data_IF_672516170143
#
_entry.id   IF_672516170143
#
_cell.length_a   1.000
_cell.length_b   1.000
_cell.length_c   1.000
_cell.angle_alpha   90.00
_cell.angle_beta   90.00
_cell.angle_gamma   90.00
#
_symmetry.space_group_name_H-M   'P 1'
#
loop_
_entity.id
_entity.type
_entity.pdbx_description
1 polymer ?
#
# COMPACT_ATOMS: atom_id res chain seq x y z
N UNK A 1 16.26 -29.93 -45.13
CA UNK A 1 18.09 -29.18 -44.55
C UNK A 1 17.56 -28.07 -43.10
N UNK A 2 17.85 -29.34 -42.47
CA UNK A 2 17.96 -29.08 -41.10
C UNK A 2 18.57 -28.03 -40.39
N UNK A 3 18.22 -27.34 -39.79
CA UNK A 3 18.96 -26.10 -38.78
C UNK A 3 19.19 -26.87 -37.75
N UNK A 4 20.56 -27.10 -37.29
CA UNK A 4 20.72 -27.68 -36.49
C UNK A 4 20.69 -26.50 -35.19
N UNK A 5 20.13 -27.27 -34.17
CA UNK A 5 20.14 -26.42 -33.12
C UNK A 5 20.76 -26.61 -32.34
N UNK A 6 21.92 -25.49 -32.21
CA UNK A 6 23.11 -25.48 -31.45
C UNK A 6 22.93 -25.80 -30.15
N UNK A 7 23.84 -26.43 -29.44
CA UNK A 7 24.36 -26.52 -27.84
C UNK A 7 24.08 -25.47 -26.72
N UNK A 8 22.67 -25.19 -26.96
CA UNK A 8 22.31 -23.99 -25.42
C UNK A 8 22.69 -25.04 -24.27
N UNK A 9 23.90 -24.44 -23.66
CA UNK A 9 24.56 -25.31 -22.82
C UNK A 9 23.00 -25.74 -21.39
N UNK A 10 23.19 -27.10 -20.58
CA UNK A 10 22.66 -27.56 -20.07
C UNK A 10 21.97 -26.48 -19.00
N UNK A 11 20.65 -25.86 -18.81
CA UNK A 11 20.09 -25.24 -18.35
C UNK A 11 20.36 -26.01 -16.56
N UNK A 12 20.75 -25.52 -15.59
CA UNK A 12 21.22 -26.35 -14.47
C UNK A 12 19.49 -26.24 -14.00
N UNK A 13 19.26 -27.05 -12.92
CA UNK A 13 17.71 -27.27 -12.60
C UNK A 13 17.95 -25.85 -11.53
N UNK A 14 16.51 -25.33 -11.98
CA UNK A 14 15.63 -24.49 -11.46
C UNK A 14 15.82 -24.59 -10.32
N UNK A 15 16.26 -23.55 -8.92
CA UNK A 15 16.08 -23.56 -7.31
C UNK A 15 14.88 -23.41 -7.46
N UNK A 16 14.42 -23.89 -6.02
CA UNK A 16 12.93 -24.01 -5.74
C UNK A 16 12.55 -22.73 -4.91
N UNK A 17 13.89 -22.19 -4.19
CA UNK A 17 13.78 -20.47 -3.64
C UNK A 17 13.83 -19.30 -4.57
N UNK A 18 14.22 -19.19 -5.57
CA UNK A 18 14.28 -18.82 -6.91
C UNK A 18 13.02 -18.71 -7.35
N UNK A 19 12.74 -19.73 -7.79
CA UNK A 19 11.39 -20.00 -8.46
C UNK A 19 10.07 -19.53 -7.43
N UNK A 20 10.12 -19.65 -6.33
CA UNK A 20 8.99 -19.65 -5.53
C UNK A 20 8.93 -17.44 -5.47
N UNK A 21 10.12 -17.28 -5.41
CA UNK A 21 10.41 -15.74 -4.82
C UNK A 21 9.85 -15.05 -6.40
N UNK A 22 10.73 -15.75 -7.36
CA UNK A 22 9.71 -15.20 -8.91
C UNK A 22 8.36 -15.28 -8.72
N UNK A 23 8.11 -16.36 -8.96
CA UNK A 23 6.16 -16.49 -9.06
C UNK A 23 5.54 -15.93 -7.98
N UNK A 24 5.95 -15.78 -6.96
CA UNK A 24 5.29 -14.96 -5.72
C UNK A 24 4.84 -13.23 -5.89
N UNK A 25 5.52 -13.00 -7.04
CA UNK A 25 5.42 -11.34 -7.73
C UNK A 25 4.49 -11.82 -8.73
N UNK A 26 3.70 -12.57 -9.00
CA UNK A 26 2.43 -12.93 -10.31
C UNK A 26 1.44 -12.63 -8.74
N UNK A 27 0.47 -11.69 -8.93
CA UNK A 27 -0.17 -11.33 -8.02
C UNK A 27 -1.67 -12.04 -8.71
N UNK A 28 -2.43 -12.77 -7.46
CA UNK A 28 -3.67 -13.56 -7.95
C UNK A 28 -4.77 -12.63 -6.87
N UNK A 29 -6.02 -13.50 -7.04
CA UNK A 29 -7.13 -13.85 -6.20
C UNK A 29 -6.84 -14.73 -5.40
N UNK A 30 -7.55 -14.90 -4.27
CA UNK A 30 -7.40 -16.01 -3.55
C UNK A 30 -8.83 -16.68 -3.46
N UNK A 31 -8.91 -18.22 -3.73
CA UNK A 31 -10.17 -18.60 -3.89
C UNK A 31 -10.03 -19.94 -2.88
N UNK A 32 -11.79 -20.51 -2.45
CA UNK A 32 -11.48 -22.05 -1.94
C UNK A 32 -12.14 -22.94 -2.74
N UNK A 33 -11.56 -23.89 -2.96
CA UNK A 33 -12.36 -25.50 -3.97
C UNK A 33 -12.86 -25.91 -3.39
N UNK A 34 -13.86 -26.44 -3.62
CA UNK A 34 -14.76 -26.95 -2.41
C UNK A 34 -15.43 -28.11 -3.40
N UNK A 35 -15.38 -29.46 -3.09
CA UNK A 35 -16.40 -30.93 -3.41
C UNK A 35 -16.84 -31.66 -2.43
N UNK A 36 -17.90 -32.47 -2.26
CA UNK A 36 -18.65 -33.65 -1.81
C UNK A 36 -17.93 -34.38 -2.35
N UNK A 37 -17.69 -35.96 -1.25
CA UNK A 37 -17.37 -37.03 -1.52
C UNK A 37 -18.25 -38.10 -0.67
N UNK A 38 -18.71 -38.95 -0.90
CA UNK A 38 -19.23 -39.98 0.30
C UNK A 38 -19.93 -39.20 1.12
N UNK A 39 -20.57 -38.20 1.29
CA UNK A 39 -21.49 -37.44 2.17
C UNK A 39 -20.34 -36.50 2.83
N UNK A 40 -18.99 -36.37 2.44
CA UNK A 40 -17.82 -36.02 2.96
C UNK A 40 -17.66 -34.77 2.35
N UNK A 41 -17.76 -32.80 2.88
CA UNK A 41 -17.33 -32.13 2.09
C UNK A 41 -16.16 -31.71 2.66
N UNK A 42 -15.10 -31.83 1.41
CA UNK A 42 -13.83 -31.39 1.19
C UNK A 42 -13.69 -29.69 0.17
N UNK A 43 -12.18 -29.24 1.27
CA UNK A 43 -12.15 -28.29 0.62
C UNK A 43 -10.59 -27.75 0.89
N UNK A 44 -9.94 -26.89 -0.03
CA UNK A 44 -8.42 -26.55 -0.15
C UNK A 44 -8.26 -24.80 -0.66
N UNK A 45 -7.53 -24.13 0.26
CA UNK A 45 -7.33 -22.76 -0.71
C UNK A 45 -6.60 -22.91 -1.89
N UNK A 46 -6.73 -22.27 -2.72
CA UNK A 46 -6.09 -22.41 -4.02
C UNK A 46 -5.91 -20.60 -4.79
N UNK A 47 -4.57 -20.60 -4.83
CA UNK A 47 -4.38 -19.44 -6.19
C UNK A 47 -4.21 -19.71 -7.96
N UNK A 48 -3.93 -20.81 -7.66
CA UNK A 48 -3.80 -21.65 -9.07
C UNK A 48 -4.94 -21.69 -9.50
N UNK A 49 -5.87 -20.63 -10.24
CA UNK A 49 -7.10 -21.02 -11.02
C UNK A 49 -7.05 -19.81 -12.08
N UNK A 50 -7.61 -20.48 -13.22
CA UNK A 50 -7.26 -19.45 -14.26
C UNK A 50 -8.53 -19.74 -15.10
N UNK A 51 -9.27 -18.42 -15.72
CA UNK A 51 -10.25 -18.91 -16.67
C UNK A 51 -9.16 -19.26 -18.29
N UNK A 52 -10.18 -20.37 -18.75
CA UNK A 52 -9.41 -20.76 -19.67
C UNK A 52 -9.79 -20.71 -20.98
N UNK A 53 -11.34 -20.44 -20.87
CA UNK A 53 -12.48 -20.45 -22.16
C UNK A 53 -13.73 -19.83 -21.99
N UNK A 54 -14.17 -18.95 -23.16
CA UNK A 54 -16.01 -18.38 -23.42
C UNK A 54 -16.36 -19.53 -23.71
N UNK A 55 -16.49 -20.42 -24.80
CA UNK A 55 -17.20 -20.51 -25.71
C UNK A 55 -16.73 -21.92 -25.62
N UNK A 56 -16.94 -23.38 -25.26
CA UNK A 56 -17.55 -23.82 -23.69
C UNK A 56 -17.26 -22.60 -22.83
N UNK A 57 -17.91 -21.88 -21.78
CA UNK A 57 -16.70 -21.39 -20.52
C UNK A 57 -16.22 -22.46 -19.77
N UNK A 58 -15.08 -22.34 -20.01
CA UNK A 58 -14.32 -23.42 -18.96
C UNK A 58 -13.01 -22.54 -18.11
N UNK A 59 -12.41 -22.69 -17.04
CA UNK A 59 -11.29 -23.04 -16.23
C UNK A 59 -10.60 -23.49 -15.86
N UNK A 60 -9.39 -23.59 -15.43
CA UNK A 60 -8.76 -24.65 -14.34
C UNK A 60 -8.27 -24.48 -13.03
N UNK A 61 -8.37 -25.45 -12.42
CA UNK A 61 -7.60 -25.34 -10.94
C UNK A 61 -6.11 -26.27 -11.20
N UNK A 62 -5.38 -25.94 -10.54
CA UNK A 62 -4.24 -26.91 -9.93
C UNK A 62 -4.19 -27.11 -8.54
N UNK A 63 -4.99 -28.35 -8.09
CA UNK A 63 -4.28 -29.29 -6.86
C UNK A 63 -3.28 -30.17 -6.30
N UNK A 64 -2.69 -30.08 -5.37
CA UNK A 64 -1.86 -30.57 -4.94
C UNK A 64 -2.67 -32.19 -4.62
N UNK A 65 -1.77 -32.87 -5.44
CA UNK A 65 -2.43 -34.68 -4.84
C UNK A 65 -2.26 -35.14 -3.77
N UNK A 66 -1.27 -34.38 -2.61
CA UNK A 66 -1.40 -35.09 -1.06
C UNK A 66 -2.46 -34.57 -0.47
N UNK A 67 -3.80 -33.59 -1.21
CA UNK A 67 -4.80 -33.24 -0.43
C UNK A 67 -6.12 -34.19 -0.54
N UNK A 68 -6.59 -34.74 0.31
CA UNK A 68 -8.08 -34.89 0.49
C UNK A 68 -8.92 -34.17 -0.57
N UNK A 69 -8.80 -33.08 -1.00
CA UNK A 69 -9.80 -32.42 -1.59
C UNK A 69 -9.34 -32.93 -3.16
N UNK A 70 -8.19 -33.00 -3.62
CA UNK A 70 -8.00 -33.56 -4.78
C UNK A 70 -8.24 -34.80 -5.05
N UNK A 71 -8.34 -35.93 -4.54
CA UNK A 71 -8.95 -37.13 -4.41
C UNK A 71 -10.36 -37.05 -4.59
N UNK A 72 -10.80 -36.29 -3.57
CA UNK A 72 -12.73 -35.99 -3.79
C UNK A 72 -13.00 -35.40 -5.04
N UNK A 73 -12.20 -34.32 -5.92
CA UNK A 73 -12.75 -34.24 -7.27
C UNK A 73 -12.09 -34.79 -8.27
N UNK A 74 -11.21 -35.94 -8.30
CA UNK A 74 -10.68 -36.94 -9.04
C UNK A 74 -11.83 -37.86 -9.32
N UNK A 75 -12.99 -38.40 -7.85
CA UNK A 75 -14.26 -38.85 -7.84
C UNK A 75 -14.90 -38.43 -7.92
N UNK A 76 -15.68 -37.43 -7.05
CA UNK A 76 -16.82 -36.66 -7.67
C UNK A 76 -17.09 -36.01 -9.43
N UNK A 77 -15.92 -36.03 -9.60
CA UNK A 77 -15.89 -35.08 -10.72
C UNK A 77 -16.52 -33.79 -10.88
N UNK A 78 -16.81 -32.61 -9.99
CA UNK A 78 -17.48 -31.57 -9.48
C UNK A 78 -16.96 -30.72 -8.53
N UNK A 79 -16.71 -29.45 -8.76
CA UNK A 79 -16.37 -28.52 -7.76
C UNK A 79 -16.84 -27.74 -7.94
N UNK A 80 -17.22 -26.94 -6.55
CA UNK A 80 -17.46 -25.26 -6.72
C UNK A 80 -15.94 -24.47 -6.53
N UNK A 81 -15.46 -23.35 -7.24
CA UNK A 81 -14.62 -22.00 -6.91
C UNK A 81 -15.48 -21.01 -6.24
N UNK A 82 -15.24 -20.73 -5.23
CA UNK A 82 -15.43 -20.14 -4.30
C UNK A 82 -13.68 -18.59 -4.24
N UNK A 83 -14.46 -17.65 -4.76
CA UNK A 83 -13.86 -16.71 -4.98
C UNK A 83 -13.74 -15.33 -3.66
N UNK A 84 -12.68 -15.36 -3.29
CA UNK A 84 -13.23 -14.57 -1.49
C UNK A 84 -12.71 -12.89 -1.35
N UNK A 85 -13.78 -12.23 -0.70
CA UNK A 85 -13.24 -11.05 -1.00
C UNK A 85 -12.51 -10.25 0.11
N UNK A 86 -11.91 -9.32 0.61
CA UNK A 86 -11.05 -8.88 0.96
C UNK A 86 -11.21 -8.90 2.84
N UNK A 87 -12.17 -9.33 3.46
CA UNK A 87 -12.65 -9.59 4.59
C UNK A 87 -12.20 -11.24 5.25
N UNK A 88 -11.96 -12.02 4.06
CA UNK A 88 -12.07 -13.73 4.24
C UNK A 88 -11.33 -13.92 4.42
N UNK A 89 -10.10 -13.16 4.86
CA UNK A 89 -8.49 -13.49 5.18
C UNK A 89 -8.56 -15.05 6.04
N UNK A 90 -9.68 -15.18 7.29
CA UNK A 90 -9.33 -16.24 8.26
C UNK A 90 -10.11 -17.81 7.43
N UNK A 91 -11.11 -17.45 6.51
CA UNK A 91 -11.70 -18.24 5.89
C UNK A 91 -10.43 -18.73 5.23
N UNK A 92 -9.74 -17.73 4.06
CA UNK A 92 -8.38 -18.47 3.50
C UNK A 92 -7.58 -19.43 4.41
N UNK A 93 -7.28 -18.85 5.90
CA UNK A 93 -6.59 -19.79 6.26
C UNK A 93 -6.42 -21.24 7.16
N UNK A 94 -7.95 -20.74 6.82
CA UNK A 94 -8.72 -22.07 7.89
C UNK A 94 -8.65 -23.48 6.47
N UNK A 95 -9.14 -22.97 5.41
CA UNK A 95 -9.34 -23.70 4.07
C UNK A 95 -7.70 -24.23 3.85
N UNK A 96 -6.60 -23.40 4.11
CA UNK A 96 -4.71 -23.55 3.74
C UNK A 96 -4.38 -24.19 4.68
N UNK A 97 -4.99 -24.82 5.66
CA UNK A 97 -4.06 -25.51 6.66
C UNK A 97 -4.62 -27.19 7.05
N UNK A 98 -3.94 -27.82 6.74
CA UNK A 98 -4.29 -29.52 7.42
C UNK A 98 -5.17 -29.38 8.42
N UNK A 99 -6.43 -29.70 8.40
CA UNK A 99 -7.91 -30.55 9.45
C UNK A 99 -8.42 -31.09 8.85
N UNK A 100 -9.42 -31.84 9.53
CA UNK A 100 -10.62 -32.73 9.44
C UNK A 100 -12.06 -32.10 9.36
N UNK A 101 -12.08 -30.70 10.27
CA UNK A 101 -13.26 -30.17 10.18
C UNK A 101 -13.01 -28.52 9.24
N UNK A 102 -12.70 -28.54 8.54
CA UNK A 102 -12.26 -27.41 7.71
C UNK A 102 -13.69 -26.14 7.37
N UNK A 103 -14.89 -26.95 7.58
CA UNK A 103 -16.41 -26.46 7.52
C UNK A 103 -16.63 -26.07 8.90
N UNK A 104 -15.99 -26.04 9.84
CA UNK A 104 -16.73 -25.49 11.29
C UNK A 104 -16.83 -24.40 11.16
N UNK A 105 -17.85 -24.24 11.34
CA UNK A 105 -18.06 -22.45 11.79
C UNK A 105 -18.58 -21.84 10.50
N UNK A 106 -18.35 -22.51 9.08
CA UNK A 106 -18.69 -21.89 7.27
C UNK A 106 -19.69 -22.15 7.87
N UNK A 107 -20.77 -21.22 6.90
CA UNK A 107 -21.84 -21.60 6.46
C UNK A 107 -21.67 -21.82 4.72
N UNK A 108 -22.15 -22.68 4.66
CA UNK A 108 -22.02 -23.50 2.87
C UNK A 108 -23.54 -23.99 2.50
N UNK A 109 -24.15 -23.77 1.17
CA UNK A 109 -25.47 -24.00 0.92
C UNK A 109 -24.85 -25.27 -0.29
N UNK A 110 -25.89 -26.38 -0.48
CA UNK A 110 -25.50 -26.93 -1.42
C UNK A 110 -25.79 -26.29 -2.92
N UNK A 111 -24.54 -26.80 -4.08
CA UNK A 111 -24.38 -26.25 -5.44
C UNK A 111 -25.23 -26.74 -6.19
N UNK A 112 -25.68 -26.60 -7.71
CA UNK A 112 -26.45 -27.52 -8.28
C UNK A 112 -26.12 -28.83 -8.90
N UNK A 113 -24.56 -28.95 -8.71
CA UNK A 113 -24.07 -29.95 -8.69
C UNK A 113 -23.85 -31.01 -7.64
N UNK A 114 -24.58 -30.60 -6.21
CA UNK A 114 -24.31 -31.49 -5.05
C UNK A 114 -22.89 -30.91 -4.31
N UNK A 115 -22.15 -29.79 -4.65
CA UNK A 115 -20.96 -29.48 -4.34
C UNK A 115 -21.29 -28.16 -3.01
N UNK A 116 -20.43 -28.07 -1.67
CA UNK A 116 -20.75 -27.36 -0.80
C UNK A 116 -19.67 -26.04 -1.31
N UNK A 117 -21.03 -24.57 -1.65
CA UNK A 117 -20.87 -23.03 -1.86
C UNK A 117 -20.46 -22.52 -0.51
N UNK A 118 -19.71 -21.74 -0.54
CA UNK A 118 -19.54 -20.58 0.87
C UNK A 118 -20.41 -19.60 0.49
N UNK A 119 -21.08 -19.12 1.61
CA UNK A 119 -22.07 -17.70 1.69
C UNK A 119 -21.10 -16.88 1.70
N UNK A 120 -21.90 -15.59 1.45
CA UNK A 120 -21.11 -14.78 1.57
C UNK A 120 -19.74 -14.27 0.90
N UNK A 121 -19.39 -15.19 -0.35
CA UNK A 121 -18.19 -14.96 -1.27
C UNK A 121 -18.47 -13.83 -2.38
N UNK A 122 -17.03 -13.50 -2.44
CA UNK A 122 -17.03 -12.26 -3.57
C UNK A 122 -17.65 -12.91 -5.28
N UNK A 123 -17.45 -14.06 -5.24
CA UNK A 123 -18.04 -15.02 -5.95
C UNK A 123 -17.90 -16.26 -6.05
N UNK A 124 -19.12 -16.99 -6.73
CA UNK A 124 -18.54 -18.56 -6.97
C UNK A 124 -18.62 -19.20 -8.08
N UNK A 125 -18.18 -20.29 -8.92
CA UNK A 125 -18.82 -20.69 -9.98
C UNK A 125 -19.02 -22.60 -9.65
N UNK A 126 -19.65 -22.84 -10.23
CA UNK A 126 -19.65 -24.47 -10.13
C UNK A 126 -19.61 -25.14 -11.63
N UNK A 127 -18.65 -26.23 -10.82
CA UNK A 127 -18.37 -26.61 -12.19
C UNK A 127 -18.05 -28.26 -12.17
N UNK A 128 -18.26 -28.40 -13.50
CA UNK A 128 -18.00 -30.31 -14.24
C UNK A 128 -16.55 -30.04 -14.99
N UNK A 129 -16.04 -31.29 -14.16
CA UNK A 129 -14.51 -31.85 -14.86
C UNK A 129 -14.98 -32.21 -16.32
N UNK A 130 -13.58 -31.75 -17.32
CA UNK A 130 -13.91 -32.20 -18.40
C UNK A 130 -12.29 -32.98 -18.64
N UNK A 131 -11.90 -32.69 -17.73
CA UNK A 131 -10.22 -33.13 -18.17
C UNK A 131 -9.02 -33.02 -16.82
N UNK A 132 -8.91 -33.84 -16.35
CA UNK A 132 -7.67 -34.16 -15.37
C UNK A 132 -6.27 -34.88 -15.64
N UNK A 133 -5.31 -33.82 -15.52
CA UNK A 133 -3.52 -33.52 -16.52
C UNK A 133 -2.91 -33.68 -14.94
N UNK A 134 -2.00 -34.54 -14.86
CA UNK A 134 -0.40 -34.39 -13.83
C UNK A 134 0.06 -33.55 -14.35
N UNK A 135 0.53 -32.54 -13.45
CA UNK A 135 1.46 -31.16 -13.41
C UNK A 135 2.09 -31.37 -12.80
N UNK A 136 3.85 -32.36 -12.47
CA UNK A 136 4.29 -32.26 -11.17
C UNK A 136 3.77 -33.09 -9.74
N UNK A 137 3.85 -32.44 -9.41
CA UNK A 137 3.17 -32.93 -8.02
C UNK A 137 1.93 -32.16 -7.78
N UNK A 138 1.21 -31.55 -8.88
CA UNK A 138 -0.34 -31.28 -8.85
C UNK A 138 -1.55 -32.34 -9.92
N UNK A 139 -2.52 -32.17 -9.59
CA UNK A 139 -3.69 -32.49 -10.63
C UNK A 139 -3.72 -31.01 -11.18
N UNK A 140 -3.70 -30.41 -12.39
CA UNK A 140 -5.00 -29.87 -13.12
C UNK A 140 -5.93 -30.24 -13.31
N UNK A 141 -7.41 -29.53 -12.74
CA UNK A 141 -8.34 -29.95 -13.39
C UNK A 141 -8.87 -29.38 -14.74
N UNK A 142 -9.18 -29.29 -16.05
CA UNK A 142 -10.37 -28.31 -16.94
C UNK A 142 -11.33 -28.89 -16.63
N UNK A 143 -12.15 -27.87 -16.72
CA UNK A 143 -13.90 -27.84 -16.21
C UNK A 143 -14.40 -27.09 -16.62
N UNK A 144 -15.85 -27.53 -17.07
CA UNK A 144 -16.91 -26.41 -17.92
C UNK A 144 -17.89 -25.99 -16.61
N UNK A 145 -17.98 -24.28 -16.69
CA UNK A 145 -18.58 -24.05 -15.77
C UNK A 145 -20.51 -23.69 -16.20
N UNK A 146 -20.95 -24.37 -15.06
CA UNK A 146 -22.86 -24.44 -15.40
C UNK A 146 -23.69 -23.82 -15.21
N UNK A 147 -22.43 -23.09 -13.51
CA UNK A 147 -23.10 -22.06 -12.91
C UNK A 147 -22.21 -20.98 -12.37
N UNK A 148 -22.56 -20.04 -12.24
CA UNK A 148 -21.76 -18.35 -11.76
C UNK A 148 -22.60 -17.47 -10.74
N UNK A 149 -22.62 -17.31 -10.23
CA UNK A 149 -23.19 -15.76 -9.48
C UNK A 149 -21.89 -14.84 -8.58
N UNK A 150 -22.02 -13.64 -8.48
CA UNK A 150 -20.96 -12.39 -8.02
C UNK A 150 -21.63 -11.61 -7.31
N UNK A 151 -20.73 -10.90 -6.49
CA UNK A 151 -21.55 -9.58 -5.60
C UNK A 151 -20.50 -8.55 -6.08
N UNK A 152 -20.68 -7.22 -5.98
CA UNK A 152 -19.97 -6.12 -6.28
C UNK A 152 -19.44 -5.70 -4.83
N UNK A 153 -18.38 -6.50 -4.24
CA UNK A 153 -17.30 -6.06 -3.34
C UNK A 153 -15.49 -6.42 -3.78
N UNK A 154 -14.67 -5.85 -2.93
CA UNK A 154 -13.26 -6.35 -3.51
C UNK A 154 -12.49 -7.43 -3.34
N UNK A 155 -11.44 -7.75 -3.58
CA UNK A 155 -11.07 -9.51 -3.91
C UNK A 155 -10.29 -9.12 -2.78
N UNK A 156 -9.95 -10.10 -2.02
CA UNK A 156 -8.70 -10.90 -1.55
C UNK A 156 -7.44 -10.96 -2.12
N UNK A 157 -6.89 -10.11 -1.89
CA UNK A 157 -5.40 -10.35 -3.21
C UNK A 157 -4.27 -11.13 -1.89
N UNK A 158 -3.73 -11.89 -3.51
CA UNK A 158 -2.68 -12.38 -2.84
C UNK A 158 -1.09 -12.21 -3.27
N UNK A 159 0.01 -11.67 -2.64
CA UNK A 159 1.06 -11.18 -3.63
C UNK A 159 2.15 -11.78 -2.07
N UNK A 160 3.49 -11.95 -2.81
CA UNK A 160 4.96 -12.34 -2.12
C UNK A 160 4.35 -13.01 -0.85
N UNK A 161 3.70 -14.09 -1.18
CA UNK A 161 3.07 -14.82 0.87
C UNK A 161 2.45 -14.36 1.78
N UNK A 162 1.87 -12.82 0.69
CA UNK A 162 0.61 -12.13 2.20
C UNK A 162 -0.14 -12.03 1.54
N UNK A 163 -1.58 -12.10 2.32
CA UNK A 163 -2.72 -11.45 1.94
C UNK A 163 -2.40 -9.64 1.70
N UNK A 164 -3.68 -9.16 0.75
CA UNK A 164 -3.76 -8.08 0.65
C UNK A 164 -4.65 -7.51 0.07
N UNK A 165 -5.18 -6.32 -0.31
CA UNK A 165 -6.51 -5.67 -0.40
C UNK A 165 -6.04 -4.88 -2.28
N UNK A 166 -7.39 -5.35 -3.12
CA UNK A 166 -7.00 -4.47 -4.55
C UNK A 166 -7.37 -3.00 -4.18
N UNK A 167 -6.48 -2.44 -4.84
CA UNK A 167 -6.97 -0.50 -4.22
C UNK A 167 -7.41 -0.48 -6.10
N UNK A 168 -8.52 0.31 -6.33
CA UNK A 168 -8.10 0.59 -8.03
C UNK A 168 -7.56 2.39 -7.93
N UNK A 169 -6.98 2.54 -8.94
CA UNK A 169 -6.37 3.75 -9.00
C UNK A 169 -7.36 4.90 -8.96
N UNK A 170 -8.72 4.67 -9.09
CA UNK A 170 -9.44 5.93 -8.60
C UNK A 170 -9.65 5.94 -7.05
N UNK A 171 -9.63 4.62 -6.44
CA UNK A 171 -9.70 4.54 -4.92
C UNK A 171 -8.43 5.49 -4.23
N UNK A 172 -7.10 5.49 -4.58
CA UNK A 172 -5.71 6.30 -4.41
C UNK A 172 -6.17 7.31 -5.06
N UNK A 173 -6.33 7.64 -5.83
CA UNK A 173 -7.01 9.35 -6.27
C UNK A 173 -8.05 10.07 -5.02
N UNK A 174 -8.80 9.17 -4.99
CA UNK A 174 -10.08 9.42 -4.06
C UNK A 174 -9.32 10.18 -2.56
N UNK A 175 -8.13 8.98 -2.32
CA UNK A 175 -7.56 9.32 -0.92
C UNK A 175 -6.26 10.79 -0.70
N UNK A 176 -5.51 10.70 -2.13
CA UNK A 176 -5.16 11.84 -2.32
C UNK A 176 -5.59 13.04 -2.27
N UNK A 177 -6.79 13.08 -2.87
CA UNK A 177 -7.68 14.58 -2.67
C UNK A 177 -8.07 14.51 -1.45
N UNK A 178 -8.69 13.71 -0.90
CA UNK A 178 -9.21 14.32 0.52
C UNK A 178 -8.10 14.50 1.36
N UNK A 179 -6.70 13.73 1.15
CA UNK A 179 -5.49 13.87 2.40
C UNK A 179 -5.35 15.40 2.04
N UNK A 180 -5.04 16.00 0.30
CA UNK A 180 -4.70 17.22 0.04
C UNK A 180 -5.64 18.17 0.67
N UNK A 181 -7.08 17.92 0.75
CA UNK A 181 -7.95 18.99 1.15
C UNK A 181 -8.22 18.91 2.91
N UNK A 182 -7.79 17.96 3.55
CA UNK A 182 -7.06 18.26 4.68
C UNK A 182 -6.62 19.07 5.09
N UNK A 183 -5.44 18.84 4.35
CA UNK A 183 -3.75 19.84 4.17
C UNK A 183 -4.05 20.93 4.04
N UNK A 184 -5.00 21.60 3.34
CA UNK A 184 -5.16 22.71 2.42
C UNK A 184 -6.25 22.84 3.90
N UNK A 185 -6.84 22.69 4.52
CA UNK A 185 -7.90 23.16 5.28
C UNK A 185 -9.41 23.74 4.95
N UNK A 186 -9.56 22.82 3.45
CA UNK A 186 -10.89 22.69 3.13
C UNK A 186 -11.93 22.04 3.70
N UNK A 187 -11.72 21.55 4.61
CA UNK A 187 -12.44 20.94 5.94
C UNK A 187 -12.09 21.64 6.94
N UNK A 188 -13.15 22.16 8.18
CA UNK A 188 -12.96 23.07 8.98
C UNK A 188 -12.52 21.69 10.24
N UNK A 189 -11.87 22.14 11.41
CA UNK A 189 -11.03 22.07 12.39
C UNK A 189 -11.93 21.43 13.17
N UNK A 190 -12.08 19.98 13.66
CA UNK A 190 -13.51 19.59 14.70
C UNK A 190 -14.80 20.06 14.34
N UNK A 191 -15.15 20.12 13.01
CA UNK A 191 -16.23 19.96 12.44
C UNK A 191 -16.45 18.34 12.01
N UNK A 192 -17.51 17.66 12.50
CA UNK A 192 -18.11 16.65 11.77
C UNK A 192 -18.15 16.20 10.40
N UNK A 193 -17.65 15.80 10.28
CA UNK A 193 -18.04 15.06 8.68
C UNK A 193 -18.12 14.06 8.47
N UNK A 194 -19.48 13.00 7.65
CA UNK A 194 -19.91 11.83 7.60
C UNK A 194 -19.50 10.95 6.07
N UNK A 195 -19.31 9.84 5.92
CA UNK A 195 -18.91 8.76 4.92
C UNK A 195 -19.81 9.45 3.90
N UNK A 196 -21.32 9.48 4.40
CA UNK A 196 -22.56 9.35 4.04
C UNK A 196 -22.60 11.39 3.22
N UNK A 197 -22.33 12.35 3.53
CA UNK A 197 -22.32 13.56 3.42
C UNK A 197 -20.90 14.03 2.52
N UNK A 198 -19.92 13.24 2.66
CA UNK A 198 -18.38 12.86 1.40
C UNK A 198 -18.93 12.45 0.02
N UNK A 199 -19.93 11.41 0.49
CA UNK A 199 -20.13 10.47 -1.08
C UNK A 199 -21.22 11.21 -1.46
N UNK A 200 -22.05 11.97 -1.08
CA UNK A 200 -22.85 13.29 -1.51
C UNK A 200 -22.35 14.40 -2.55
N UNK A 201 -21.12 14.45 -1.58
CA UNK A 201 -20.52 15.88 -2.12
C UNK A 201 -19.50 15.81 -3.32
N UNK A 202 -18.87 14.42 -3.23
CA UNK A 202 -17.96 14.04 -4.07
C UNK A 202 -18.34 13.22 -4.97
N UNK A 203 -19.79 12.88 -5.37
CA UNK A 203 -20.17 11.67 -6.10
C UNK A 203 -18.94 10.68 -6.34
N UNK A 204 -18.53 9.84 -5.27
CA UNK A 204 -17.84 8.82 -4.83
C UNK A 204 -18.68 8.10 -4.13
N UNK A 205 -18.38 6.27 -4.66
CA UNK A 205 -18.79 5.70 -3.47
C UNK A 205 -18.93 5.32 -2.21
N UNK A 206 -19.16 4.41 -1.32
CA UNK A 206 -19.21 4.75 -0.35
C UNK A 206 -18.14 4.08 0.49
N UNK A 207 -17.58 3.26 -0.17
CA UNK A 207 -16.82 2.66 0.40
C UNK A 207 -15.25 3.15 -0.09
N UNK A 208 -15.51 3.37 -1.43
CA UNK A 208 -14.38 4.26 -1.48
C UNK A 208 -13.89 5.23 -0.38
N UNK A 209 -14.97 6.12 -0.17
CA UNK A 209 -14.65 7.39 0.97
C UNK A 209 -14.59 6.86 1.63
N UNK A 210 -15.19 5.38 2.53
CA UNK A 210 -14.63 4.64 3.63
C UNK A 210 -13.13 4.39 3.73
N UNK A 211 -12.47 3.89 2.83
CA UNK A 211 -11.03 3.34 2.75
C UNK A 211 -10.61 4.53 2.90
N UNK A 212 -10.44 6.03 2.09
CA UNK A 212 -9.65 7.13 1.99
C UNK A 212 -10.03 7.70 3.35
N UNK A 213 -10.63 7.40 4.04
CA UNK A 213 -11.14 8.06 5.80
C UNK A 213 -10.33 7.41 6.36
N UNK A 214 -10.65 5.77 6.45
CA UNK A 214 -9.51 4.81 7.21
C UNK A 214 -8.08 5.05 7.71
N UNK A 215 -7.60 5.09 5.79
CA UNK A 215 -6.11 5.46 5.71
C UNK A 215 -6.26 6.92 6.12
N UNK A 216 -6.78 8.03 5.82
CA UNK A 216 -6.20 9.17 7.07
C UNK A 216 -6.00 9.07 8.39
N UNK A 217 -7.11 8.21 9.23
CA UNK A 217 -7.31 8.09 10.28
C UNK A 217 -6.08 7.58 10.73
N UNK A 218 -5.63 6.52 10.00
CA UNK A 218 -4.72 5.34 10.19
C UNK A 218 -3.25 6.75 10.05
N UNK A 219 -2.93 7.59 9.16
CA UNK A 219 -2.20 8.88 9.11
C UNK A 219 -2.43 9.96 10.04
N UNK A 220 -3.69 9.31 11.01
CA UNK A 220 -3.53 10.50 12.37
C UNK A 220 -3.98 12.07 11.90
N UNK A 221 -4.28 12.11 10.57
CA UNK A 221 -4.91 13.24 10.06
C UNK A 221 -6.54 13.67 10.39
N UNK A 222 -7.56 12.40 10.87
CA UNK A 222 -8.64 13.05 11.20
C UNK A 222 -8.44 11.67 12.21
N UNK A 223 -9.65 12.00 13.08
CA UNK A 223 -10.30 10.94 14.29
C UNK A 223 -11.62 10.68 14.10
N UNK A 224 -11.94 9.37 14.06
CA UNK A 224 -13.24 8.86 14.02
C UNK A 224 -14.23 8.90 15.62
N UNK A 225 -15.23 9.69 15.65
CA UNK A 225 -16.35 9.57 16.75
C UNK A 225 -16.88 8.56 17.10
N UNK A 226 -17.52 8.24 18.45
CA UNK A 226 -17.82 6.79 18.16
C UNK A 226 -19.28 6.62 18.05
N UNK A 227 -19.90 8.08 17.53
CA UNK A 227 -21.13 7.72 16.73
C UNK A 227 -20.77 7.04 15.02
N UNK A 228 -19.21 7.02 14.59
CA UNK A 228 -18.69 6.90 13.69
C UNK A 228 -18.72 8.24 12.45
N UNK A 229 -18.78 9.12 12.90
CA UNK A 229 -18.08 10.28 12.26
C UNK A 229 -16.69 10.45 12.06
N UNK A 230 -16.42 11.68 10.99
CA UNK A 230 -14.90 11.82 11.10
C UNK A 230 -14.65 13.46 11.71
N UNK A 231 -13.77 13.67 11.82
CA UNK A 231 -13.63 15.27 12.23
C UNK A 231 -11.32 15.22 12.00
N UNK A 232 -11.29 16.24 11.60
CA UNK A 232 -10.01 16.58 11.20
C UNK A 232 -9.53 16.78 12.66
N UNK A 233 -8.30 16.32 12.78
CA UNK A 233 -7.46 16.58 13.94
C UNK A 233 -6.44 17.86 13.90
N UNK A 234 -6.60 18.20 14.84
CA UNK A 234 -6.08 19.54 15.37
C UNK A 234 -4.63 19.62 14.91
N UNK A 235 -3.19 20.39 14.31
CA UNK A 235 -2.33 19.87 14.56
C UNK A 235 -1.83 20.62 16.04
N UNK A 236 -1.13 19.79 16.96
CA UNK A 236 -0.88 20.14 18.20
C UNK A 236 0.71 20.20 17.63
N UNK A 237 1.21 21.13 18.55
CA UNK A 237 2.78 21.27 19.34
C UNK A 237 3.78 19.84 19.35
N UNK A 238 2.70 18.99 20.52
CA UNK A 238 3.19 17.44 20.37
C UNK A 238 3.39 17.25 19.43
N UNK A 239 2.44 16.61 18.41
CA UNK A 239 2.39 15.96 17.02
C UNK A 239 3.17 16.42 16.24
N UNK A 240 3.48 18.12 16.45
CA UNK A 240 4.59 18.16 15.00
C UNK A 240 6.26 18.08 15.77
N UNK A 241 5.93 17.82 16.84
CA UNK A 241 7.97 17.88 17.44
C UNK A 241 7.72 16.12 17.54
N UNK A 242 6.84 15.08 17.72
CA UNK A 242 7.07 13.77 17.69
C UNK A 242 7.26 13.25 16.16
N UNK A 243 6.55 13.90 15.30
CA UNK A 243 6.98 13.71 13.86
C UNK A 243 8.39 14.09 13.18
N UNK A 244 8.66 15.43 13.43
CA UNK A 244 9.82 16.27 13.04
C UNK A 244 11.24 14.68 13.84
N UNK A 245 11.15 14.58 15.02
CA UNK A 245 12.15 14.02 15.54
C UNK A 245 12.59 12.37 15.34
N UNK A 246 10.96 12.18 14.64
CA UNK A 246 10.98 10.68 14.30
C UNK A 246 11.55 10.76 12.68
N UNK A 247 11.16 11.70 11.87
CA UNK A 247 12.02 12.41 10.75
C UNK A 247 13.53 12.32 10.63
N UNK A 248 13.63 13.05 11.99
CA UNK A 248 15.25 13.15 12.21
C UNK A 248 16.26 12.11 12.19
N UNK A 249 15.53 11.04 12.95
CA UNK A 249 16.07 9.78 12.97
C UNK A 249 16.13 9.04 11.97
N UNK A 250 15.47 8.97 10.91
CA UNK A 250 15.20 8.35 9.88
C UNK A 250 16.29 9.08 9.24
N UNK A 251 16.59 10.19 8.82
CA UNK A 251 17.54 11.36 7.83
C UNK A 251 19.04 11.06 8.39
N UNK A 252 19.17 10.87 9.95
CA UNK A 252 20.32 10.92 10.15
C UNK A 252 20.44 9.37 9.70
N UNK A 253 20.29 8.23 10.08
CA UNK A 253 20.37 6.99 9.28
C UNK A 253 20.46 6.70 7.80
N UNK A 254 19.75 7.53 6.91
CA UNK A 254 20.28 7.51 5.67
C UNK A 254 21.63 8.05 5.68
N UNK A 255 21.93 9.45 5.97
CA UNK A 255 23.05 10.11 6.27
C UNK A 255 24.16 8.91 5.90
N UNK A 256 23.99 8.13 7.44
CA UNK A 256 24.74 7.34 8.38
C UNK A 256 25.60 6.22 6.53
N UNK A 257 24.74 5.82 5.98
CA UNK A 257 24.78 5.28 4.41
C UNK A 257 25.13 5.64 3.32
N UNK A 258 24.24 7.06 3.60
CA UNK A 258 24.56 7.61 1.94
C UNK A 258 25.65 8.47 1.64
N UNK A 259 26.34 9.08 2.54
CA UNK A 259 27.26 10.44 2.74
C UNK A 259 28.55 9.79 2.39
N UNK A 260 29.50 9.68 1.32
CA UNK A 260 30.70 9.43 0.92
C UNK A 260 30.23 7.81 0.33
N UNK A 261 29.21 7.25 0.41
CA UNK A 261 28.80 6.41 -0.71
C UNK A 261 28.25 5.94 -1.69
N UNK A 262 27.11 7.49 -2.15
CA UNK A 262 26.72 7.68 -3.27
C UNK A 262 27.82 7.91 -5.11
N UNK A 263 26.99 7.58 -5.98
CA UNK A 263 27.50 7.78 -7.12
C UNK A 263 27.47 9.45 -7.61
N UNK A 264 28.47 9.79 -8.65
CA UNK A 264 28.43 11.47 -8.86
C UNK A 264 27.27 11.76 -9.73
N UNK A 265 26.35 11.16 -10.19
CA UNK A 265 25.13 11.13 -10.53
C UNK A 265 23.91 11.25 -9.72
N UNK A 266 23.91 10.39 -8.17
CA UNK A 266 23.30 10.58 -7.35
C UNK A 266 23.43 11.61 -6.74
N UNK A 267 25.03 12.00 -6.64
CA UNK A 267 25.19 13.22 -5.95
C UNK A 267 24.72 14.74 -7.02
N UNK A 268 25.05 14.42 -8.15
CA UNK A 268 24.62 15.61 -9.34
C UNK A 268 22.84 15.64 -9.03
N UNK A 269 22.19 14.48 -9.02
CA UNK A 269 20.88 14.91 -8.53
C UNK A 269 20.20 15.70 -7.07
N UNK A 270 21.08 14.87 -6.10
CA UNK A 270 20.60 15.76 -5.11
C UNK A 270 20.89 17.50 -4.73
N UNK A 271 21.97 17.56 -5.96
CA UNK A 271 22.33 19.20 -6.23
C UNK A 271 21.03 19.67 -6.72
N UNK A 272 20.10 19.32 -7.51
CA UNK A 272 19.09 19.40 -8.30
C UNK A 272 17.90 19.94 -7.40
N UNK A 273 17.57 19.02 -6.48
CA UNK A 273 16.90 18.75 -5.54
C UNK A 273 17.15 20.04 -4.79
N UNK A 274 18.53 20.37 -3.87
CA UNK A 274 18.81 21.53 -3.23
C UNK A 274 18.41 22.63 -3.79
N UNK A 275 18.99 22.74 -5.14
CA UNK A 275 18.63 24.20 -6.14
C UNK A 275 17.12 24.63 -6.24
N UNK A 276 16.46 23.81 -5.94
CA UNK A 276 15.02 24.34 -6.28
C UNK A 276 14.29 24.50 -4.62
N UNK A 277 15.09 24.34 -3.93
CA UNK A 277 14.53 24.49 -2.40
C UNK A 277 14.97 25.96 -2.02
N UNK A 278 16.08 26.86 -2.67
CA UNK A 278 16.90 28.22 -2.23
C UNK A 278 15.55 28.78 -2.79
N UNK A 279 16.30 29.79 -1.71
CA UNK A 279 15.32 31.09 -1.66
C UNK A 279 15.92 32.10 -2.42
N UNK A 280 15.26 32.90 -3.17
CA UNK A 280 15.65 34.20 -3.97
C UNK A 280 16.33 35.16 -2.85
N UNK A 281 17.58 35.86 -3.49
CA UNK A 281 18.79 36.48 -2.38
C UNK A 281 17.78 37.59 -1.76
N UNK A 282 17.40 38.35 -2.78
CA UNK A 282 16.52 39.81 -2.47
C UNK A 282 15.31 39.78 -1.94
N UNK A 283 14.29 38.58 -2.29
CA UNK A 283 12.87 38.09 -1.95
C UNK A 283 12.40 37.16 -1.12
N UNK A 284 13.53 36.73 -0.70
CA UNK A 284 12.69 35.63 0.08
C UNK A 284 12.25 34.13 -0.18
N UNK A 285 11.32 33.53 0.11
CA UNK A 285 10.53 32.60 -0.86
C UNK A 285 9.48 33.24 -1.31
N UNK A 286 9.12 33.73 -2.44
CA UNK A 286 7.94 34.15 -3.12
C UNK A 286 7.00 33.38 -3.34
N UNK A 287 6.93 31.80 -3.38
CA UNK A 287 5.90 31.00 -3.96
C UNK A 287 6.09 30.04 -2.97
N UNK A 288 4.91 29.66 -1.94
CA UNK A 288 5.52 28.89 -1.22
C UNK A 288 5.07 27.10 -1.20
N UNK A 289 4.41 27.26 -2.44
CA UNK A 289 3.33 26.06 -2.57
C UNK A 289 4.78 24.92 -3.41
N UNK A 290 5.17 26.29 -4.13
CA UNK A 290 6.75 25.82 -4.81
C UNK A 290 7.60 25.53 -3.87
N UNK A 291 8.03 26.21 -3.03
CA UNK A 291 9.15 25.71 -2.05
C UNK A 291 8.56 24.49 -1.05
N UNK A 292 7.37 24.18 -0.94
CA UNK A 292 7.08 22.56 0.09
C UNK A 292 7.22 21.64 -1.30
N UNK A 293 6.79 21.91 -2.32
CA UNK A 293 7.12 21.16 -3.20
C UNK A 293 8.58 20.38 -3.42
N UNK A 294 9.09 21.95 -3.40
CA UNK A 294 11.13 20.87 -3.48
C UNK A 294 11.59 20.51 -2.03
N UNK A 295 10.88 21.34 -1.33
CA UNK A 295 11.51 20.86 0.14
C UNK A 295 10.96 19.44 0.39
N UNK A 296 10.05 18.72 0.04
CA UNK A 296 9.30 17.37 0.05
C UNK A 296 10.41 16.49 -1.01
N UNK A 297 10.26 17.00 -2.30
CA UNK A 297 11.45 16.39 -2.78
C UNK A 297 12.94 15.97 -2.64
N UNK A 298 13.22 16.92 -1.48
CA UNK A 298 14.77 16.92 -1.40
C UNK A 298 14.47 15.68 -0.18
N UNK A 299 14.01 15.67 -0.04
CA UNK A 299 14.18 14.85 1.59
C UNK A 299 13.72 13.67 1.56
N UNK A 300 12.55 13.20 0.05
CA UNK A 300 12.40 12.09 -0.06
C UNK A 300 13.61 11.36 -0.91
N UNK A 301 14.59 12.36 -1.53
CA UNK A 301 15.12 12.15 -2.39
C UNK A 301 16.43 11.62 -1.39
N UNK A 302 17.04 12.17 -0.04
CA UNK A 302 18.14 11.83 0.56
C UNK A 302 17.63 10.47 0.83
N UNK A 303 16.47 10.16 1.11
CA UNK A 303 16.22 9.10 1.78
C UNK A 303 16.18 7.91 0.75
N UNK A 304 15.35 7.98 -0.48
CA UNK A 304 15.56 6.77 -1.42
C UNK A 304 16.88 6.69 -1.80
N UNK A 305 18.54 7.83 -1.82
CA UNK A 305 19.58 7.30 -1.74
C UNK A 305 19.84 6.02 -1.09
N UNK A 306 18.90 5.70 -0.17
CA UNK A 306 19.93 4.29 0.61
C UNK A 306 19.12 3.08 0.23
N UNK A 307 18.71 3.17 -1.42
CA UNK A 307 18.36 1.58 -2.01
C UNK A 307 17.76 1.18 -1.02
N UNK A 308 16.53 1.32 -0.14
CA UNK A 308 15.94 0.82 0.94
C UNK A 308 14.37 1.23 0.54
N UNK A 309 13.58 0.26 0.16
CA UNK A 309 12.15 0.66 -0.06
C UNK A 309 11.30 0.61 0.98
N UNK A 310 11.27 -0.19 2.04
CA UNK A 310 11.03 -0.22 3.28
C UNK A 310 11.19 1.19 4.07
N UNK A 311 12.33 1.81 3.82
CA UNK A 311 12.71 2.63 4.84
C UNK A 311 12.00 3.84 4.11
N UNK A 312 12.15 4.34 2.80
CA UNK A 312 11.33 5.25 1.93
C UNK A 312 10.01 5.19 2.46
N UNK A 313 8.88 4.04 2.36
CA UNK A 313 7.62 4.00 2.43
C UNK A 313 7.92 4.00 4.08
N UNK A 314 7.95 3.79 4.76
CA UNK A 314 7.83 4.18 6.73
C UNK A 314 8.36 6.03 6.45
N UNK A 315 9.68 6.27 6.14
CA UNK A 315 9.46 7.99 5.85
C UNK A 315 8.06 8.82 4.95
N UNK A 316 7.98 8.40 4.22
CA UNK A 316 6.85 8.91 3.40
C UNK A 316 5.02 8.97 4.35
N UNK A 317 4.85 7.75 5.20
CA UNK A 317 3.66 7.72 6.20
C UNK A 317 4.12 8.67 7.27
N UNK A 318 5.28 9.10 7.43
CA UNK A 318 5.37 10.24 8.42
C UNK A 318 4.49 11.37 8.27
N UNK A 319 3.79 11.86 9.33
CA UNK A 319 2.79 13.42 9.27
C UNK A 319 3.80 14.41 9.08
N UNK A 320 5.00 14.28 9.47
CA UNK A 320 5.73 15.37 9.60
C UNK A 320 5.68 16.82 8.41
N UNK A 321 5.58 16.01 7.26
CA UNK A 321 5.49 16.87 6.13
C UNK A 321 4.09 17.41 5.85
N UNK A 322 3.15 16.40 6.35
CA UNK A 322 1.85 17.27 6.01
C UNK A 322 1.45 18.44 7.10
N UNK A 323 2.26 18.07 8.55
CA UNK A 323 2.43 19.02 9.15
C UNK A 323 2.94 20.12 9.10
N UNK A 324 3.91 20.05 8.51
CA UNK A 324 4.86 21.40 8.37
C UNK A 324 4.17 22.27 7.30
N UNK A 325 3.64 21.96 6.10
CA UNK A 325 2.53 22.22 5.42
C UNK A 325 2.08 23.23 5.59
N UNK A 326 0.85 22.28 6.22
CA UNK A 326 -0.41 23.28 6.50
C UNK A 326 0.29 24.22 7.90
N UNK A 327 1.25 24.03 8.31
CA UNK A 327 1.99 25.22 9.14
C UNK A 327 2.50 26.26 7.72
N UNK A 328 3.39 25.99 7.63
CA UNK A 328 3.56 27.27 6.42
C UNK A 328 2.73 28.15 5.74
N UNK A 329 1.40 27.49 4.96
CA UNK A 329 0.56 28.06 4.49
C UNK A 329 -0.37 29.44 5.26
N UNK A 330 -0.22 29.12 6.26
CA UNK A 330 -0.76 29.75 7.30
C UNK A 330 -0.21 31.00 7.59
N UNK A 331 1.24 30.63 7.93
CA UNK A 331 2.01 31.80 7.92
C UNK A 331 2.30 32.76 7.07
N UNK A 332 2.26 32.18 5.77
CA UNK A 332 2.60 32.90 4.64
C UNK A 332 1.26 33.01 3.72
N UNK A 333 0.13 33.25 4.55
CA UNK A 333 -1.05 33.54 4.00
C UNK A 333 -1.32 34.99 5.04
N UNK A 334 -0.84 34.89 5.97
CA UNK A 334 -1.05 35.69 7.52
C UNK A 334 0.37 37.12 6.60
N UNK A 335 1.45 36.80 6.07
CA UNK A 335 1.80 37.64 5.40
C UNK A 335 3.15 38.25 6.55
N UNK A 336 3.55 36.83 7.38
CA UNK A 336 4.29 36.84 8.83
C UNK A 336 5.75 37.24 8.47
N UNK A 337 6.22 37.95 9.19
CA UNK A 337 7.58 38.53 8.64
C UNK A 337 8.75 37.28 9.26
N UNK A 338 8.36 37.07 10.51
CA UNK A 338 9.00 36.21 11.32
C UNK A 338 9.02 34.91 11.30
N UNK A 339 7.85 34.39 10.53
CA UNK A 339 7.91 32.70 10.03
C UNK A 339 8.24 33.00 8.88
N UNK A 340 8.85 33.86 7.93
CA UNK A 340 9.61 34.53 6.56
C UNK A 340 11.19 34.34 7.06
N UNK A 341 11.70 34.91 7.77
CA UNK A 341 12.96 34.89 8.45
C UNK A 341 13.54 33.66 9.17
N UNK A 342 12.54 33.10 9.14
CA UNK A 342 13.12 31.28 9.75
C UNK A 342 13.16 30.53 8.82
N UNK A 343 12.29 30.69 7.72
CA UNK A 343 11.79 29.92 6.82
C UNK A 343 13.15 29.92 5.91
N UNK A 344 13.39 31.35 5.64
CA UNK A 344 14.81 31.10 4.83
C UNK A 344 15.88 30.32 5.74
N UNK A 345 16.32 30.15 7.02
CA UNK A 345 17.20 29.80 7.64
C UNK A 345 17.13 28.04 7.39
N UNK A 346 15.66 27.84 7.33
CA UNK A 346 16.22 26.15 6.46
C UNK A 346 16.64 25.98 5.29
N UNK A 347 16.63 27.21 4.17
CA UNK A 347 16.65 26.79 3.03
C UNK A 347 18.52 27.41 2.84
N UNK A 348 18.67 27.83 3.82
CA UNK A 348 20.87 27.90 4.02
C UNK A 348 20.85 26.70 4.52
N UNK A 349 20.24 25.86 5.59
CA UNK A 349 20.64 24.39 6.09
C UNK A 349 20.83 22.97 4.84
N UNK A 350 19.56 23.50 3.74
CA UNK A 350 20.07 22.64 2.47
C UNK A 350 21.25 22.66 1.70
N UNK A 351 21.72 23.93 1.76
CA UNK A 351 22.68 24.50 0.84
C UNK A 351 24.34 23.63 1.72
N UNK A 352 24.12 23.70 2.97
CA UNK A 352 24.99 23.45 3.96
C UNK A 352 25.39 21.77 3.63
N UNK A 353 23.54 21.01 4.01
CA UNK A 353 23.25 19.78 3.52
C UNK A 353 24.35 19.39 2.49
N UNK A 354 23.99 20.19 1.23
CA UNK A 354 24.75 19.52 -0.35
C UNK A 354 26.16 19.82 0.27
N UNK A 355 27.05 20.47 0.72
CA UNK A 355 28.33 21.01 0.89
C UNK A 355 28.82 19.26 1.34
N UNK A 356 27.92 19.26 2.32
CA UNK A 356 28.66 17.99 3.37
C UNK A 356 28.54 16.39 2.82
N UNK A 357 27.69 16.32 1.89
CA UNK A 357 27.65 15.29 1.04
C UNK A 357 28.40 15.27 -0.11
N UNK A 358 28.86 16.71 -0.59
CA UNK A 358 30.16 16.74 -1.56
C UNK A 358 31.49 16.48 -1.00
N UNK A 359 31.36 16.56 0.55
CA UNK A 359 32.95 16.74 1.28
C UNK A 359 33.01 15.58 1.59
N UNK A 360 31.93 14.08 1.29
CA UNK A 360 31.90 12.84 2.08
C UNK A 360 31.66 13.31 3.78
N UNK A 361 31.69 14.32 4.26
CA UNK A 361 31.65 14.99 5.72
C UNK A 361 30.32 14.43 6.59
N UNK A 362 30.24 13.13 6.87
CA UNK A 362 29.19 12.36 7.90
C UNK A 362 28.45 13.23 8.75
N UNK A 363 29.87 13.66 9.92
CA UNK A 363 29.21 14.03 10.83
C UNK A 363 28.50 16.15 10.67
N UNK A 364 29.20 16.31 10.00
CA UNK A 364 28.40 17.34 9.25
C UNK A 364 26.77 17.38 9.04
N UNK A 365 26.55 16.42 8.09
CA UNK A 365 25.58 16.44 7.41
C UNK A 365 25.10 16.06 8.91
N UNK A 366 25.02 14.96 9.82
CA UNK A 366 23.99 14.94 10.93
C UNK A 366 23.87 15.76 11.55
N UNK A 367 24.71 16.79 11.73
CA UNK A 367 24.68 17.86 12.71
C UNK A 367 23.84 19.19 12.01
N UNK A 368 23.67 18.95 10.87
CA UNK A 368 23.21 20.00 9.73
C UNK A 368 21.75 19.53 10.23
N UNK A 369 21.13 18.17 9.86
CA UNK A 369 19.98 17.36 9.57
C UNK A 369 19.68 18.02 11.33
N UNK A 370 20.14 17.88 12.28
CA UNK A 370 19.71 18.08 13.53
C UNK A 370 19.08 19.62 13.85
N UNK A 371 20.09 20.49 13.65
CA UNK A 371 20.00 21.56 13.50
C UNK A 371 18.58 22.11 12.51
N UNK A 372 18.66 21.64 11.22
CA UNK A 372 17.10 21.81 10.48
C UNK A 372 16.08 21.47 11.29
N UNK A 373 15.73 20.03 11.91
CA UNK A 373 14.91 19.99 12.55
C UNK A 373 14.36 20.40 13.84
N UNK A 374 15.28 21.42 14.57
CA UNK A 374 15.31 21.99 15.65
C UNK A 374 14.45 23.33 15.32
N UNK A 375 14.99 24.12 14.23
CA UNK A 375 14.70 25.06 13.32
C UNK A 375 13.13 25.20 12.82
N UNK A 376 12.89 23.79 12.05
CA UNK A 376 11.68 23.42 11.58
C UNK A 376 10.87 23.30 12.93
N UNK A 377 10.75 22.47 14.16
CA UNK A 377 10.37 22.61 15.13
C UNK A 377 9.70 24.40 15.71
N UNK A 378 10.92 24.61 16.17
CA UNK A 378 10.70 26.58 16.19
C UNK A 378 9.74 27.21 15.98
N UNK A 379 9.71 26.51 14.05
CA UNK A 379 9.02 27.65 13.35
C UNK A 379 7.77 27.02 13.57
N UNK A 380 7.40 25.41 13.58
CA UNK A 380 6.03 25.24 13.61
C UNK A 380 5.49 25.99 14.59
N UNK A 381 6.44 25.48 15.75
CA UNK A 381 5.79 25.97 17.26
C UNK A 381 5.20 27.07 17.19
N UNK A 382 6.16 28.51 16.79
CA UNK A 382 5.28 29.69 16.65
C UNK A 382 4.42 29.94 15.87
N UNK A 383 4.20 29.28 14.53
CA UNK A 383 3.05 29.37 13.67
C UNK A 383 1.79 29.34 14.95
N UNK A 384 1.91 27.63 14.98
CA UNK A 384 0.99 27.18 16.02
C UNK A 384 0.21 27.54 17.15
N UNK A 385 1.50 28.47 17.91
CA UNK A 385 0.73 28.92 18.91
C UNK A 385 0.11 30.36 18.66
N UNK A 386 0.70 31.08 17.78
CA UNK A 386 0.00 32.37 17.45
C UNK A 386 -1.12 32.08 16.45
N UNK A 387 -1.87 31.02 16.12
CA UNK A 387 -2.73 30.48 16.09
C UNK A 387 -3.67 30.34 16.91
N UNK A 388 -3.26 29.98 18.25
CA UNK A 388 -4.13 29.64 19.38
C UNK A 388 -3.73 28.19 20.05
N UNK A 389 -2.59 28.03 19.57
CA UNK A 389 -2.47 26.50 20.21
C UNK A 389 -2.84 25.08 19.21
N UNK A 390 -3.63 25.51 18.46
CA UNK A 390 -3.73 23.99 17.12
C UNK A 390 -3.95 24.75 15.83
N UNK A 391 -3.28 24.30 15.22
CA UNK A 391 -4.06 24.70 13.74
C UNK A 391 -4.80 23.79 12.37
#
# INVERSE_FOLDING_TARGET
>A
MGAEISEKGKLGAMDNLVFREVIGHFASGVTVITTKHEEVNYGVTASAVSSLSVDPPMLLVCINQATGTCNAISKAKVFGVNILHEDQGDIALQFARPSSNKFEGIEAVEGRLGEPILKDTLAHLECRVVQEVTGGTHSVFLAEVVHANSEERNPLTYYRGKFGRFVSQNDEMVYLDLRSKVLKRDFQLMEPFSVASLTETLDVPRQVIYHALTKLEADGLIKRSDNGDFSVTPLSIGMLTEALETRCALEVAAIEKTVGNISQEELSNLRKCVEETLADKDKGITDIDKYIEANISLHDYTIALTNNATLLDSYRRLTAEAVMTSALRVAFEANDSTAREELDKLTEDHAALLTAYENGDKEAAKAIVKQHTEEAKKLGKYIISHAGGSI
#
